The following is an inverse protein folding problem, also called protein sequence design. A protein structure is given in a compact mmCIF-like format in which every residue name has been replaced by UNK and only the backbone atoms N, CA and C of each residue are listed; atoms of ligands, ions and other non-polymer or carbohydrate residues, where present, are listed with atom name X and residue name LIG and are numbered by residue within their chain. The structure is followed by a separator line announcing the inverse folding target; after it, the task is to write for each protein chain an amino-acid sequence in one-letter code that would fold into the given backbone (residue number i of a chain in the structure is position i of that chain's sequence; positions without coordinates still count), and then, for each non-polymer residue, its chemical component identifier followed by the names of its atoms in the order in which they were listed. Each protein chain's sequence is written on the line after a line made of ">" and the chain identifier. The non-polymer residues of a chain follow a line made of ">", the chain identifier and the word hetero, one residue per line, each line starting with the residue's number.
data_IF_099557966792
#
_entry.id   IF_099557966792
#
_cell.length_a   1.000
_cell.length_b   1.000
_cell.length_c   1.000
_cell.angle_alpha   90.00
_cell.angle_beta   90.00
_cell.angle_gamma   90.00
#
_symmetry.space_group_name_H-M   'P 1'
#
loop_
_entity.id
_entity.type
_entity.pdbx_description
1 polymer ?
#
# COMPACT_ATOMS: atom_id res chain seq x y z
N UNK A 1 11.23 -25.23 -14.70
CA UNK A 1 10.58 -23.48 -15.12
C UNK A 1 11.77 -22.84 -13.79
N UNK A 2 12.50 -21.75 -13.95
CA UNK A 2 13.37 -20.86 -12.87
C UNK A 2 12.21 -19.61 -13.04
N UNK A 3 12.14 -19.54 -11.62
CA UNK A 3 11.59 -18.44 -10.93
C UNK A 3 12.19 -17.22 -10.04
N UNK A 4 12.10 -16.09 -10.83
CA UNK A 4 12.44 -14.89 -10.29
C UNK A 4 11.43 -14.22 -9.60
N UNK A 5 12.33 -14.14 -8.56
CA UNK A 5 11.31 -13.47 -7.33
C UNK A 5 11.81 -12.05 -6.68
N UNK A 6 11.15 -10.68 -6.25
CA UNK A 6 11.41 -9.81 -5.80
C UNK A 6 11.60 -9.55 -4.53
N UNK A 7 12.69 -9.24 -3.69
CA UNK A 7 12.56 -9.12 -2.12
C UNK A 7 11.61 -8.07 -1.63
N UNK A 8 10.46 -9.13 -0.55
CA UNK A 8 9.48 -7.94 -0.06
C UNK A 8 9.29 -8.00 1.36
N UNK A 9 9.10 -6.77 1.94
CA UNK A 9 9.45 -6.27 2.89
C UNK A 9 7.75 -5.68 3.24
N UNK A 10 7.18 -5.95 4.67
CA UNK A 10 5.70 -5.39 5.04
C UNK A 10 6.45 -4.39 6.22
N UNK A 11 5.50 -2.51 5.99
CA UNK A 11 5.94 -1.48 6.98
C UNK A 11 4.72 -1.38 7.38
N UNK A 12 4.31 -0.95 8.83
CA UNK A 12 3.49 -0.19 8.92
C UNK A 12 3.44 1.69 8.41
N UNK A 13 2.94 2.02 8.12
CA UNK A 13 2.83 3.71 7.82
C UNK A 13 1.54 4.36 8.55
N UNK A 14 2.09 5.69 9.56
CA UNK A 14 0.63 6.17 9.82
C UNK A 14 -0.10 7.33 8.46
N UNK A 15 -1.13 7.01 8.59
CA UNK A 15 -1.63 8.07 7.56
C UNK A 15 -3.59 8.47 8.37
N UNK A 16 -3.74 9.61 7.72
CA UNK A 16 -5.10 10.63 8.32
C UNK A 16 -5.97 8.93 8.27
N UNK A 17 -6.12 7.90 8.31
CA UNK A 17 -6.85 7.30 8.25
C UNK A 17 -6.29 6.04 9.03
N UNK A 18 -5.03 6.49 10.38
CA UNK A 18 -4.57 5.36 11.12
C UNK A 18 -3.51 4.52 10.45
N UNK A 19 -2.79 3.72 10.77
CA UNK A 19 -1.15 3.30 10.52
C UNK A 19 -2.18 1.91 9.48
N UNK A 20 -1.33 2.25 8.14
CA UNK A 20 -1.93 1.16 7.08
C UNK A 20 -0.26 -0.02 6.79
N UNK A 21 -0.73 -0.90 6.28
CA UNK A 21 0.56 -1.73 6.22
C UNK A 21 1.08 -1.47 4.35
N UNK A 22 2.05 -1.36 4.15
CA UNK A 22 2.55 -0.82 2.80
C UNK A 22 3.59 -1.71 2.37
N UNK A 23 3.87 -2.83 1.44
CA UNK A 23 4.33 -3.72 0.99
C UNK A 23 5.57 -2.86 0.27
N UNK A 24 6.26 -3.34 0.12
CA UNK A 24 7.87 -2.66 -0.81
C UNK A 24 8.61 -4.00 -1.34
N UNK A 25 8.38 -4.27 -2.74
CA UNK A 25 8.76 -5.59 -3.48
C UNK A 25 10.32 -4.58 -4.30
N UNK A 26 11.39 -5.09 -3.93
CA UNK A 26 12.79 -4.72 -4.83
C UNK A 26 13.51 -5.69 -5.30
N UNK A 27 14.29 -5.80 -5.92
CA UNK A 27 15.30 -6.45 -6.79
C UNK A 27 15.53 -5.59 -8.14
N UNK A 28 16.47 -6.28 -9.00
CA UNK A 28 16.93 -6.20 -10.49
C UNK A 28 16.32 -4.97 -10.44
N UNK A 29 17.30 -3.84 -9.87
CA UNK A 29 16.69 -2.45 -10.38
C UNK A 29 15.46 -1.73 -10.31
N UNK A 30 14.67 -2.76 -9.55
CA UNK A 30 12.99 -1.91 -9.64
C UNK A 30 13.04 -1.72 -8.44
N UNK A 31 12.03 -0.63 -7.41
CA UNK A 31 11.09 -0.64 -6.45
C UNK A 31 9.85 -0.73 -6.88
N UNK A 32 8.95 -1.43 -6.04
CA UNK A 32 7.23 -1.51 -6.23
C UNK A 32 6.70 -0.77 -4.47
N UNK A 33 5.94 -0.27 -4.50
CA UNK A 33 5.14 0.00 -3.18
C UNK A 33 4.02 -0.04 -3.51
N UNK A 34 3.01 -0.23 -2.85
CA UNK A 34 2.13 -1.06 -2.57
C UNK A 34 1.33 -1.01 -1.34
N UNK A 35 0.03 -0.30 -1.06
CA UNK A 35 -0.65 -0.12 0.17
C UNK A 35 -1.37 -1.31 0.26
N UNK A 36 -1.39 -2.47 1.26
CA UNK A 36 -2.14 -3.49 1.60
C UNK A 36 -3.49 -3.39 0.69
N UNK A 37 -4.45 -4.49 0.74
CA UNK A 37 -5.75 -3.98 -0.29
C UNK A 37 -7.00 -4.43 0.78
N UNK A 38 -6.51 -4.92 2.23
CA UNK A 38 -7.06 -5.59 3.22
C UNK A 38 -7.47 -4.45 4.16
N UNK A 39 -6.27 -3.17 4.58
CA UNK A 39 -6.14 -2.05 4.38
C UNK A 39 -7.22 -0.97 3.92
N UNK A 40 -7.13 -1.06 2.77
CA UNK A 40 -7.64 0.01 1.45
C UNK A 40 -9.33 -0.41 1.48
N UNK A 41 -9.55 -1.90 2.05
CA UNK A 41 -10.55 -2.28 1.70
C UNK A 41 -11.68 -2.23 3.17
N UNK A 42 -10.95 -2.27 4.10
CA UNK A 42 -11.82 -1.64 5.57
C UNK A 42 -12.19 -0.43 5.73
N UNK A 43 -11.01 0.64 5.21
CA UNK A 43 -11.05 1.85 5.51
C UNK A 43 -12.38 2.34 4.08
N UNK A 44 -12.10 2.17 2.83
CA UNK A 44 -13.28 2.12 1.88
C UNK A 44 -14.69 1.93 2.99
N UNK A 45 -14.73 0.96 3.52
CA UNK A 45 -16.34 0.39 4.02
C UNK A 45 -16.52 1.39 5.02
N UNK A 46 -15.41 1.54 5.98
CA UNK A 46 -15.67 2.61 7.46
C UNK A 46 -16.08 3.84 6.51
N UNK A 47 -15.58 4.71 5.59
CA UNK A 47 -15.86 5.88 5.54
C UNK A 47 -17.05 5.69 4.13
N UNK A 48 -17.18 4.66 3.90
CA UNK A 48 -18.40 5.02 2.84
C UNK A 48 -17.63 5.30 1.51
N UNK A 49 -16.48 5.19 0.87
CA UNK A 49 -15.57 6.10 -0.36
C UNK A 49 -15.05 4.59 -1.16
N UNK A 50 -15.02 4.90 -2.31
CA UNK A 50 -14.32 3.88 -3.40
C UNK A 50 -12.47 3.42 -2.67
N UNK A 51 -12.06 2.38 -3.26
CA UNK A 51 -10.78 1.90 -2.70
C UNK A 51 -9.86 3.16 -3.45
N UNK A 52 -9.91 3.61 -4.75
CA UNK A 52 -9.20 4.76 -5.68
C UNK A 52 -9.22 5.59 -4.68
N UNK A 53 -10.71 6.17 -3.87
CA UNK A 53 -10.26 7.22 -3.04
C UNK A 53 -9.38 7.36 -1.97
N UNK A 54 -9.69 6.06 -1.14
CA UNK A 54 -8.87 6.21 -0.20
C UNK A 54 -7.31 5.89 -1.06
N UNK A 55 -6.98 5.13 -1.57
CA UNK A 55 -5.24 5.06 -1.73
C UNK A 55 -5.20 6.06 -2.57
N UNK A 56 -6.00 7.44 -3.07
CA UNK A 56 -5.33 8.44 -3.50
C UNK A 56 -5.21 9.54 -2.07
N UNK A 57 -6.03 9.41 -1.44
CA UNK A 57 -5.55 10.18 0.04
C UNK A 57 -4.47 9.79 0.65
N UNK A 58 -4.31 8.36 0.90
CA UNK A 58 -3.04 8.05 1.66
C UNK A 58 -2.06 8.24 0.64
N UNK A 59 -1.76 8.09 -0.74
CA UNK A 59 -0.83 8.54 -1.18
C UNK A 59 -0.19 9.71 -1.12
N UNK A 60 -1.33 10.93 -0.99
CA UNK A 60 -1.17 12.59 -0.59
C UNK A 60 -0.33 12.49 0.78
N UNK A 61 -1.12 11.83 1.82
CA UNK A 61 -0.11 11.59 2.86
C UNK A 61 1.09 11.59 2.64
N UNK A 62 1.23 10.28 2.43
CA UNK A 62 2.53 9.67 1.96
C UNK A 62 3.70 10.58 1.33
N UNK A 63 3.26 11.94 0.30
CA UNK A 63 3.93 12.29 -0.52
C UNK A 63 4.71 11.54 -1.53
N UNK A 64 4.05 10.24 -1.96
CA UNK A 64 4.39 9.76 -3.26
C UNK A 64 3.32 9.11 -4.20
#
# INVERSE_FOLDING_TARGET
>A
MQRYMLDRQIYKVDTSFGPVRVKVSSGYGTTRKKIEYEDLAKIAKEKGISLSEVENIIQKDLNV
#
